data_IF_225296189618
#
_entry.id   IF_225296189618
#
_cell.length_a   1.000
_cell.length_b   1.000
_cell.length_c   1.000
_cell.angle_alpha   90.00
_cell.angle_beta   90.00
_cell.angle_gamma   90.00
#
_symmetry.space_group_name_H-M   'P 1'
#
loop_
_entity.id
_entity.type
_entity.pdbx_description
1 polymer ?
#
# COMPACT_ATOMS: atom_id res chain seq x y z
N UNK A 1 26.32 -5.09 -10.09
CA UNK A 1 26.22 -4.53 -8.68
C UNK A 1 25.87 -5.58 -7.83
N UNK A 2 25.45 -5.26 -6.41
CA UNK A 2 24.63 -6.86 -6.10
C UNK A 2 23.28 -6.58 -6.44
N UNK A 3 22.56 -8.00 -6.48
CA UNK A 3 20.99 -7.65 -7.21
C UNK A 3 20.39 -6.75 -5.94
N UNK A 4 20.50 -7.00 -5.27
CA UNK A 4 19.24 -6.18 -3.96
C UNK A 4 19.97 -4.63 -4.53
N UNK A 5 20.62 -4.04 -4.96
CA UNK A 5 21.12 -2.62 -5.46
C UNK A 5 20.25 -2.60 -6.50
N UNK A 6 20.16 -3.24 -7.38
CA UNK A 6 19.64 -3.48 -8.81
C UNK A 6 18.07 -3.36 -8.98
N UNK A 7 17.51 -4.22 -7.60
CA UNK A 7 16.19 -4.33 -7.52
C UNK A 7 15.73 -2.65 -7.18
N UNK A 8 16.54 -2.10 -6.14
CA UNK A 8 15.96 -0.86 -4.96
C UNK A 8 15.99 0.16 -6.45
N UNK A 9 16.99 -0.27 -7.27
CA UNK A 9 17.63 0.94 -8.75
C UNK A 9 16.20 1.20 -9.57
N UNK A 10 15.87 -0.63 -9.70
CA UNK A 10 14.29 -0.49 -10.83
C UNK A 10 13.41 -0.15 -10.27
N UNK A 11 12.96 -0.18 -8.55
CA UNK A 11 12.02 0.57 -8.03
C UNK A 11 12.25 1.85 -7.99
N UNK A 12 12.99 2.66 -8.04
CA UNK A 12 13.11 4.02 -8.12
C UNK A 12 13.18 4.98 -9.40
N UNK A 13 13.67 3.58 -10.61
CA UNK A 13 13.12 4.31 -11.63
C UNK A 13 12.03 4.21 -12.50
N UNK A 14 11.33 3.12 -12.23
CA UNK A 14 10.17 2.95 -12.22
C UNK A 14 8.93 4.32 -11.54
N UNK A 15 9.51 4.42 -10.38
CA UNK A 15 8.93 5.61 -9.96
C UNK A 15 8.82 7.10 -10.86
N UNK A 16 10.12 7.49 -11.14
CA UNK A 16 10.71 8.32 -12.45
C UNK A 16 10.00 8.02 -13.60
N UNK A 17 10.32 6.74 -13.73
CA UNK A 17 9.42 6.67 -15.67
C UNK A 17 7.77 7.61 -15.48
N UNK A 18 7.10 7.02 -14.27
CA UNK A 18 5.79 7.57 -13.97
C UNK A 18 5.64 8.88 -13.33
N UNK A 19 6.47 9.60 -12.45
CA UNK A 19 6.43 10.76 -11.91
C UNK A 19 6.71 12.16 -12.94
N UNK A 20 7.52 11.69 -13.90
CA UNK A 20 8.38 12.35 -14.90
C UNK A 20 7.31 13.13 -16.08
N UNK A 21 5.96 12.80 -15.89
CA UNK A 21 4.91 12.86 -17.31
C UNK A 21 4.01 14.29 -17.10
N UNK A 22 4.17 15.12 -15.99
CA UNK A 22 4.00 16.07 -15.21
C UNK A 22 4.61 17.19 -15.29
N UNK A 23 4.59 18.17 -14.39
CA UNK A 23 5.46 19.50 -13.96
C UNK A 23 6.56 18.82 -12.91
N UNK A 24 5.66 17.96 -12.33
CA UNK A 24 6.16 17.61 -10.60
C UNK A 24 7.04 16.05 -10.49
N UNK A 25 8.52 16.44 -10.93
CA UNK A 25 8.66 14.79 -11.33
C UNK A 25 9.47 14.37 -9.69
N UNK A 26 8.60 14.66 -8.64
CA UNK A 26 9.14 13.48 -7.46
C UNK A 26 7.79 13.31 -6.83
N UNK A 27 6.55 12.99 -7.80
CA UNK A 27 5.67 12.68 -6.99
C UNK A 27 4.39 12.43 -8.36
N UNK A 28 4.00 11.55 -7.60
CA UNK A 28 2.95 10.59 -8.76
C UNK A 28 1.02 11.97 -8.91
N UNK A 29 0.88 12.31 -9.91
CA UNK A 29 -0.46 12.77 -10.33
C UNK A 29 -1.16 11.78 -9.81
N UNK A 30 -2.56 12.07 -9.51
CA UNK A 30 -3.64 10.65 -9.51
C UNK A 30 -3.45 10.08 -11.35
N UNK A 31 -3.14 10.81 -12.41
CA UNK A 31 -3.44 10.42 -13.62
C UNK A 31 -2.06 10.00 -13.58
N UNK A 32 -0.84 10.09 -13.30
CA UNK A 32 0.08 9.22 -13.59
C UNK A 32 0.18 8.08 -12.66
N UNK A 33 -0.88 8.37 -11.12
CA UNK A 33 -0.89 7.01 -10.22
C UNK A 33 -1.62 5.84 -11.37
N UNK A 34 -2.81 6.51 -12.17
CA UNK A 34 -3.60 5.59 -12.88
C UNK A 34 -3.11 4.94 -13.42
N UNK A 35 -2.21 5.63 -14.86
CA UNK A 35 -0.98 5.04 -15.73
C UNK A 35 -0.58 3.47 -15.06
N UNK A 36 0.41 4.07 -14.35
CA UNK A 36 0.84 3.09 -13.13
C UNK A 36 0.12 2.02 -12.69
N UNK A 37 -0.92 2.11 -12.17
CA UNK A 37 -2.10 1.15 -11.63
C UNK A 37 -2.48 0.34 -12.82
N UNK A 38 -2.83 0.61 -14.20
CA UNK A 38 -3.23 0.03 -15.22
C UNK A 38 -2.20 -0.84 -16.27
N UNK A 39 -0.82 -0.13 -15.95
CA UNK A 39 0.85 -1.32 -16.84
C UNK A 39 1.06 -2.22 -15.82
N UNK A 40 1.06 -1.76 -14.56
CA UNK A 40 2.21 -2.57 -13.76
C UNK A 40 1.43 -3.26 -12.49
N UNK A 41 0.16 -3.00 -12.52
CA UNK A 41 -0.76 -3.51 -11.45
C UNK A 41 -1.95 -4.21 -11.52
N UNK A 42 -1.93 -4.25 -13.27
CA UNK A 42 -3.79 -4.74 -13.61
C UNK A 42 -3.52 -6.34 -13.44
N UNK A 43 -2.55 -7.19 -13.20
CA UNK A 43 -2.33 -8.58 -12.74
C UNK A 43 -3.50 -8.67 -11.37
N UNK A 44 -2.92 -7.53 -10.45
CA UNK A 44 -3.87 -7.69 -9.30
C UNK A 44 -4.69 -7.53 -9.10
N UNK A 45 -5.09 -6.33 -9.99
CA UNK A 45 -6.45 -5.33 -9.62
C UNK A 45 -7.65 -6.47 -9.41
N UNK A 46 -8.69 -6.23 -8.54
CA UNK A 46 -9.65 -6.96 -8.95
C UNK A 46 -10.46 -6.65 -9.89
N UNK A 47 -10.89 -5.10 -10.21
CA UNK A 47 -11.63 -4.64 -11.17
C UNK A 47 -10.53 -3.48 -11.93
N UNK A 48 -9.86 -4.12 -12.94
CA UNK A 48 -8.29 -3.47 -13.29
C UNK A 48 -8.91 -2.15 -14.63
N UNK A 49 -10.26 -2.19 -14.72
CA UNK A 49 -11.48 -0.92 -15.43
C UNK A 49 -12.22 -0.21 -15.11
N UNK A 50 -11.85 -0.46 -13.72
CA UNK A 50 -12.77 0.35 -13.17
C UNK A 50 -12.33 1.89 -12.57
N UNK A 51 -13.11 2.73 -13.18
CA UNK A 51 -12.99 4.66 -13.60
C UNK A 51 -12.27 4.98 -11.74
N UNK A 52 -12.73 4.71 -10.84
CA UNK A 52 -12.35 5.01 -9.63
C UNK A 52 -11.38 4.48 -8.73
N UNK A 53 -10.62 2.89 -9.60
CA UNK A 53 -9.35 2.67 -8.73
C UNK A 53 -8.76 3.57 -8.66
N UNK A 54 -8.21 4.39 -9.31
CA UNK A 54 -7.03 5.30 -9.05
C UNK A 54 -7.15 6.30 -7.72
N UNK A 55 -8.84 6.87 -8.05
CA UNK A 55 -9.54 7.14 -6.65
C UNK A 55 -9.11 6.74 -5.15
N UNK A 56 -9.40 5.62 -5.14
CA UNK A 56 -8.99 4.68 -3.85
C UNK A 56 -7.98 4.54 -3.77
N UNK A 57 -7.10 4.33 -4.63
CA UNK A 57 -5.62 4.22 -4.24
C UNK A 57 -5.06 5.66 -3.83
N UNK A 58 -5.11 6.61 -4.48
CA UNK A 58 -5.25 7.99 -4.12
C UNK A 58 -5.18 7.76 -2.51
N UNK A 59 -6.68 7.59 -2.72
CA UNK A 59 -7.11 8.00 -0.88
C UNK A 59 -6.58 7.29 0.23
N UNK A 60 -5.80 5.79 -0.44
CA UNK A 60 -4.93 4.94 0.58
C UNK A 60 -3.73 5.25 0.44
N UNK A 61 -3.02 6.34 -0.21
CA UNK A 61 -1.52 6.08 -0.63
C UNK A 61 -0.58 7.29 -0.18
N UNK A 62 -1.91 8.59 -0.34
CA UNK A 62 -1.73 10.02 0.07
C UNK A 62 -2.00 10.34 1.65
N UNK A 63 -1.03 9.65 2.29
CA UNK A 63 -0.89 9.76 3.53
C UNK A 63 -1.49 11.28 4.72
N UNK A 64 -0.20 11.78 3.60
CA UNK A 64 -0.38 13.88 3.89
C UNK A 64 -1.12 14.48 3.91
N UNK A 65 -2.40 13.66 2.92
CA UNK A 65 -3.40 14.16 2.13
C UNK A 65 -3.57 15.89 0.80
N UNK A 66 -2.24 15.23 0.32
CA UNK A 66 -1.78 16.75 -0.64
C UNK A 66 -1.99 16.26 -1.82
N UNK A 67 -3.00 15.57 -2.13
CA UNK A 67 -3.59 14.61 -3.57
C UNK A 67 -2.59 14.46 -4.48
N UNK A 68 -1.07 14.18 -3.94
CA UNK A 68 -0.11 13.32 -4.57
C UNK A 68 0.55 12.08 -4.04
N UNK A 69 1.27 11.44 -4.44
CA UNK A 69 2.23 9.97 -3.69
C UNK A 69 3.57 10.15 -4.28
N UNK A 70 4.32 10.45 -2.99
CA UNK A 70 5.64 10.79 -2.90
C UNK A 70 6.11 9.41 -2.91
N UNK A 71 7.47 9.38 -3.22
CA UNK A 71 8.04 8.19 -3.18
C UNK A 71 8.17 7.46 -1.74
N UNK A 72 8.11 7.89 -0.82
CA UNK A 72 7.88 6.72 0.30
C UNK A 72 6.42 6.16 0.65
N UNK A 73 5.44 7.32 -0.14
CA UNK A 73 4.24 6.52 -0.10
C UNK A 73 4.12 5.29 -0.95
N UNK A 74 4.71 5.38 -1.87
CA UNK A 74 4.44 5.05 -3.38
C UNK A 74 5.62 3.51 -2.60
N UNK A 75 6.67 3.56 -2.38
CA UNK A 75 7.53 2.52 -1.40
C UNK A 75 6.97 1.94 -1.05
N UNK A 76 5.98 2.23 0.07
CA UNK A 76 5.06 1.79 1.33
C UNK A 76 4.02 0.73 0.71
N UNK A 77 3.68 1.48 -0.67
CA UNK A 77 2.63 0.31 -1.56
C UNK A 77 3.30 -1.06 -1.79
N UNK A 78 4.93 -1.00 -2.46
CA UNK A 78 5.56 -1.84 -3.07
C UNK A 78 5.80 -2.93 -1.65
N UNK A 79 6.53 -2.03 -0.70
CA UNK A 79 6.76 -3.09 1.03
C UNK A 79 5.59 -3.52 1.50
N UNK A 80 4.02 -3.57 1.24
CA UNK A 80 3.26 -4.32 1.58
C UNK A 80 3.19 -5.42 1.09
N UNK A 81 2.65 -5.29 -0.21
CA UNK A 81 2.76 -5.81 -1.51
C UNK A 81 3.99 -7.47 -1.44
N UNK A 82 5.37 -6.70 -1.24
CA UNK A 82 6.21 -7.80 -0.92
C UNK A 82 5.77 -8.44 0.17
N UNK A 83 5.56 -8.03 1.44
CA UNK A 83 5.08 -8.97 2.76
C UNK A 83 4.07 -9.96 2.14
N UNK A 84 2.69 -9.74 1.46
CA UNK A 84 1.98 -9.57 1.03
C UNK A 84 2.26 -11.41 0.12
N UNK A 85 3.28 -11.34 -0.53
CA UNK A 85 3.36 -12.28 -1.43
C UNK A 85 4.79 -13.38 -0.73
N UNK A 86 5.50 -12.41 0.49
CA UNK A 86 6.40 -13.42 1.27
C UNK A 86 5.36 -14.33 2.16
N UNK A 87 4.40 -13.95 2.79
CA UNK A 87 3.13 -14.19 3.87
C UNK A 87 2.53 -15.29 2.74
N UNK A 88 2.46 -15.16 1.56
CA UNK A 88 1.14 -16.01 1.05
C UNK A 88 2.35 -17.29 0.64
N UNK A 89 3.17 -16.86 0.09
CA UNK A 89 4.58 -18.47 0.10
C UNK A 89 5.05 -19.05 1.00
N UNK A 90 4.76 -18.14 2.40
CA UNK A 90 5.39 -19.19 2.82
C UNK A 90 3.83 -20.24 3.90
N UNK A 91 2.61 -19.25 3.34
CA UNK A 91 1.23 -20.18 3.85
C UNK A 91 1.55 -21.68 2.47
N UNK A 92 1.99 -21.23 1.16
CA UNK A 92 2.27 -22.16 0.23
C UNK A 92 3.22 -23.66 0.86
N UNK A 93 4.29 -22.86 0.91
CA UNK A 93 5.43 -24.01 1.64
C UNK A 93 4.48 -24.37 2.99
N UNK A 94 3.74 -24.45 3.63
CA UNK A 94 3.53 -24.72 4.71
C UNK A 94 2.25 -26.22 4.29
N UNK A 95 1.30 -25.35 3.39
CA UNK A 95 0.50 -26.59 2.35
C UNK A 95 1.33 -27.50 1.43
N UNK A 96 2.63 -27.10 0.99
CA UNK A 96 2.82 -28.56 0.43
C UNK A 96 3.67 -29.25 1.30
N UNK A 97 3.65 -28.89 2.37
CA UNK A 97 4.02 -29.94 3.58
C UNK A 97 2.87 -30.63 4.18
N UNK A 98 1.63 -30.37 3.80
CA UNK A 98 0.76 -31.08 4.61
C UNK A 98 -0.74 -31.22 3.02
N UNK A 99 -0.68 -32.96 2.91
CA UNK A 99 -1.32 -33.38 1.42
C UNK A 99 -2.55 -32.72 1.00
N UNK A 100 -2.63 -32.27 -0.45
CA UNK A 100 -3.59 -32.71 -1.34
C UNK A 100 -5.20 -32.42 -1.38
N UNK A 101 -5.69 -31.65 -2.45
CA UNK A 101 -6.41 -31.82 -3.10
C UNK A 101 -7.60 -29.99 -2.85
N UNK A 102 -7.91 -29.85 -3.60
CA UNK A 102 -8.82 -28.73 -4.13
C UNK A 102 -8.91 -27.84 -4.97
N UNK A 103 -8.93 -27.84 -6.00
CA UNK A 103 -9.10 -26.34 -7.34
C UNK A 103 -10.47 -25.29 -7.13
N UNK A 104 -10.40 -24.64 -7.15
CA UNK A 104 -11.60 -23.12 -7.64
C UNK A 104 -12.10 -22.54 -6.10
N UNK A 105 -12.25 -23.34 -5.28
CA UNK A 105 -12.74 -22.57 -4.29
C UNK A 105 -11.80 -21.23 -3.18
N UNK A 106 -10.35 -21.58 -3.56
CA UNK A 106 -9.58 -20.87 -3.23
C UNK A 106 -9.20 -19.05 -3.50
N UNK A 107 -9.68 -18.84 -4.52
CA UNK A 107 -9.33 -17.72 -5.07
C UNK A 107 -10.13 -16.72 -4.48
N UNK A 108 -11.76 -16.88 -4.30
CA UNK A 108 -12.94 -15.96 -3.41
C UNK A 108 -12.48 -16.41 -1.97
N UNK A 109 -11.91 -17.54 -1.41
CA UNK A 109 -11.70 -17.35 -0.14
C UNK A 109 -10.01 -16.77 -0.05
N UNK A 110 -9.13 -16.57 -0.67
CA UNK A 110 -8.57 -15.75 -0.88
C UNK A 110 -8.81 -13.87 -0.37
N UNK A 111 -9.78 -13.66 -1.73
CA UNK A 111 -10.32 -12.44 -2.06
C UNK A 111 -10.97 -11.89 -0.71
N UNK A 112 -11.76 -12.69 -0.14
CA UNK A 112 -12.40 -12.56 1.33
C UNK A 112 -11.61 -12.07 2.75
N UNK A 113 -10.63 -13.12 2.76
CA UNK A 113 -9.44 -13.01 3.52
C UNK A 113 -8.66 -11.60 3.35
N UNK A 114 -8.57 -11.40 2.30
CA UNK A 114 -7.78 -9.61 2.21
C UNK A 114 -9.09 -8.46 2.61
N UNK A 115 -10.17 -8.63 1.90
CA UNK A 115 -11.31 -7.96 2.38
C UNK A 115 -11.79 -7.81 4.43
N UNK A 116 -11.22 -8.84 5.09
CA UNK A 116 -11.46 -9.24 6.00
C UNK A 116 -10.23 -8.40 6.88
N UNK A 117 -9.09 -8.16 6.52
CA UNK A 117 -7.88 -7.90 7.22
C UNK A 117 -7.90 -6.22 6.76
N UNK A 118 -8.06 -5.79 5.90
CA UNK A 118 -8.37 -4.59 5.25
C UNK A 118 -9.63 -3.94 6.48
N UNK A 119 -10.46 -4.36 6.75
CA UNK A 119 -11.32 -4.31 7.32
C UNK A 119 -11.05 -4.18 8.78
N UNK A 120 -10.68 -5.34 9.55
CA UNK A 120 -9.47 -4.83 10.65
C UNK A 120 -8.62 -4.44 10.58
N UNK A 121 -7.84 -3.97 10.22
CA UNK A 121 -6.81 -3.10 10.20
C UNK A 121 -7.55 -1.53 9.78
N UNK A 122 -8.40 -0.83 9.50
CA UNK A 122 -9.41 0.22 9.89
C UNK A 122 -9.58 0.39 10.91
N UNK A 123 -10.28 -0.66 11.40
CA UNK A 123 -10.78 -0.40 12.59
C UNK A 123 -9.46 -0.54 13.93
N UNK A 124 -8.68 -0.53 13.92
CA UNK A 124 -7.20 -1.11 15.06
C UNK A 124 -6.82 0.93 14.87
N UNK A 125 -6.54 1.18 12.96
CA UNK A 125 -6.11 2.81 12.94
C UNK A 125 -7.55 3.87 13.52
N UNK A 126 -8.34 3.39 13.91
CA UNK A 126 -9.48 4.64 14.04
C UNK A 126 -9.53 3.85 15.66
N UNK A 127 -9.37 3.04 16.35
CA UNK A 127 -8.78 2.56 17.51
C UNK A 127 -7.57 4.16 18.52
N UNK A 128 -6.62 4.12 17.77
CA UNK A 128 -4.97 4.66 17.88
C UNK A 128 -5.29 5.90 17.49
N UNK A 129 -6.43 6.60 16.61
CA UNK A 129 -6.79 7.49 16.62
C UNK A 129 -7.85 8.50 17.64
N UNK A 130 -8.42 7.41 18.30
CA UNK A 130 -9.63 7.74 19.26
C UNK A 130 -8.84 8.14 20.64
N UNK A 131 -7.66 6.97 20.84
CA UNK A 131 -6.76 7.15 22.11
C UNK A 131 -6.55 8.37 22.40
N UNK A 132 -5.66 9.13 20.95
CA UNK A 132 -4.82 9.95 21.12
C UNK A 132 -5.62 11.52 21.20
N UNK A 133 -6.78 11.49 21.13
CA UNK A 133 -6.90 12.70 21.41
C UNK A 133 -8.18 13.08 23.44
N UNK A 134 -7.23 12.09 23.89
CA UNK A 134 -7.86 12.64 25.16
C UNK A 134 -6.42 12.65 26.19
N UNK A 135 -5.48 13.68 25.56
CA UNK A 135 -4.43 14.70 26.34
C UNK A 135 -4.89 16.05 26.21
N UNK A 136 -5.19 16.24 27.90
CA UNK A 136 -5.80 16.94 28.71
C UNK A 136 -4.86 18.40 28.58
N UNK A 137 -5.17 19.70 27.94
CA UNK A 137 -5.11 20.54 27.13
C UNK A 137 -4.46 21.70 28.42
N UNK A 138 -3.91 20.99 29.77
CA UNK A 138 -3.28 21.91 30.92
C UNK A 138 -2.32 21.44 31.33
N UNK A 139 -1.03 21.04 30.45
CA UNK A 139 0.58 20.41 30.65
C UNK A 139 1.19 21.51 29.89
N UNK A 140 0.59 22.26 28.98
CA UNK A 140 1.73 23.20 27.94
C UNK A 140 2.51 24.54 28.89
N UNK A 141 1.63 24.59 30.00
CA UNK A 141 1.75 26.33 30.83
C UNK A 141 3.34 26.26 31.69
N UNK A 142 4.18 25.01 31.82
CA UNK A 142 5.25 24.87 33.08
C UNK A 142 6.63 24.75 32.48
N UNK A 143 6.73 25.12 30.60
CA UNK A 143 7.86 25.23 30.91
C UNK A 143 8.30 26.26 29.99
N UNK A 144 7.54 27.45 29.93
CA UNK A 144 8.27 28.61 29.19
C UNK A 144 8.24 29.15 30.32
N UNK A 145 8.87 29.02 31.45
CA UNK A 145 9.60 30.34 32.26
C UNK A 145 10.66 29.41 33.16
N UNK A 146 12.04 29.13 32.24
CA UNK A 146 13.15 28.71 33.05
C UNK A 146 13.91 29.66 31.90
#
# INVERSE_FOLDING_TARGET
MSTLLENIIAIIDLFHQYSSKDKENETLSKKELKELLETEFRPILKNPDDPDTADVFMHVLDIDHNQKVDFAEFFLMVFKLAQAYYDSMKRQNLRASGQKHKNIDQAEEGKRMIAKQIHQNTLQIQHLYTDGQQQDPGQIDMMKSV
#
